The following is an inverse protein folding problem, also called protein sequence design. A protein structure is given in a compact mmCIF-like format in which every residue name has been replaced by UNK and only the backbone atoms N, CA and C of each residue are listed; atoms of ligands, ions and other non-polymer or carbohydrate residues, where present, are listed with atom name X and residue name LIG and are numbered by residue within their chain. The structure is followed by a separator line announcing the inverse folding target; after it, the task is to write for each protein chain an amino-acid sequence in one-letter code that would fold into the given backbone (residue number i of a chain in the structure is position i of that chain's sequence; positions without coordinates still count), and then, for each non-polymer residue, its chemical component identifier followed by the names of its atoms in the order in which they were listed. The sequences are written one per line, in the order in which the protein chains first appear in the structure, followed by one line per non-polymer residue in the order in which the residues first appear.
data_IF_609930781079
#
_entry.id   IF_609930781079
#
_cell.length_a   1.000
_cell.length_b   1.000
_cell.length_c   1.000
_cell.angle_alpha   90.00
_cell.angle_beta   90.00
_cell.angle_gamma   90.00
#
_symmetry.space_group_name_H-M   'P 1'
#
loop_
_entity.id
_entity.type
_entity.pdbx_description
1 polymer ?
#
# COMPACT_ATOMS: atom_id res chain seq x y z
N UNK A 1 -5.52 -5.42 52.58
CA UNK A 1 -6.72 -5.22 51.58
C UNK A 1 -6.74 -5.15 50.17
N UNK A 2 -6.46 -4.09 50.09
CA UNK A 2 -6.27 -3.06 48.83
C UNK A 2 -5.50 -3.23 47.98
N UNK A 3 -4.13 -4.31 47.55
CA UNK A 3 -3.18 -5.00 46.62
C UNK A 3 -3.64 -5.87 46.27
N UNK A 4 -4.78 -6.82 46.59
CA UNK A 4 -5.41 -7.65 46.31
C UNK A 4 -6.30 -7.53 44.94
N UNK A 5 -7.27 -6.24 45.30
CA UNK A 5 -8.25 -6.16 44.79
C UNK A 5 -8.27 -5.53 43.56
N UNK A 6 -7.03 -4.39 43.29
CA UNK A 6 -6.22 -3.87 41.79
C UNK A 6 -5.63 -4.96 41.24
N UNK A 7 -4.90 -6.14 41.76
CA UNK A 7 -4.70 -7.14 40.96
C UNK A 7 -5.62 -7.51 40.50
N UNK A 8 -7.29 -8.05 41.25
CA UNK A 8 -7.95 -8.55 40.62
C UNK A 8 -8.73 -7.51 39.48
N UNK A 9 -8.87 -6.20 39.85
CA UNK A 9 -9.55 -5.51 38.85
C UNK A 9 -8.38 -5.22 37.30
N UNK A 10 -7.36 -5.38 37.73
CA UNK A 10 -6.38 -5.79 36.48
C UNK A 10 -6.28 -6.48 35.72
N UNK A 11 -6.57 -7.76 36.46
CA UNK A 11 -6.60 -9.22 35.40
C UNK A 11 -8.09 -9.07 34.97
N UNK A 12 -9.04 -8.69 35.57
CA UNK A 12 -10.36 -8.23 35.11
C UNK A 12 -10.65 -7.63 33.77
N UNK A 13 -9.96 -6.45 34.01
CA UNK A 13 -9.91 -5.32 32.90
C UNK A 13 -8.96 -5.79 31.68
N UNK A 14 -7.54 -6.67 32.28
CA UNK A 14 -6.70 -7.85 31.16
C UNK A 14 -7.78 -9.05 30.41
N UNK A 15 -8.74 -9.61 31.03
CA UNK A 15 -9.62 -10.33 30.69
C UNK A 15 -10.89 -9.61 30.26
N UNK A 16 -11.46 -8.79 30.33
CA UNK A 16 -12.11 -7.54 30.01
C UNK A 16 -11.43 -7.23 28.20
N UNK A 17 -10.84 -7.90 27.57
CA UNK A 17 -10.56 -7.46 26.35
C UNK A 17 -11.95 -8.35 25.67
N UNK A 18 -13.80 -7.99 25.80
CA UNK A 18 -14.37 -8.99 24.84
C UNK A 18 -14.20 -8.26 23.86
N UNK A 19 -13.06 -8.70 23.19
CA UNK A 19 -12.80 -8.63 21.51
C UNK A 19 -13.04 -10.00 21.03
N UNK A 20 -13.40 -10.14 20.10
CA UNK A 20 -13.48 -11.48 19.32
C UNK A 20 -11.87 -11.85 18.65
N UNK A 21 -10.95 -11.04 18.66
CA UNK A 21 -9.76 -11.37 18.02
C UNK A 21 -8.69 -11.58 19.35
N UNK A 22 -9.09 -11.59 20.32
CA UNK A 22 -8.06 -11.94 22.04
C UNK A 22 -7.36 -13.07 21.47
N UNK A 23 -8.34 -14.27 20.91
CA UNK A 23 -8.17 -15.71 20.91
C UNK A 23 -6.88 -15.55 19.77
N UNK A 24 -6.99 -14.57 18.49
CA UNK A 24 -6.31 -14.64 16.95
C UNK A 24 -4.87 -13.93 17.25
N UNK A 25 -4.54 -13.98 18.70
CA UNK A 25 -2.85 -13.25 18.70
C UNK A 25 -3.06 -11.46 18.72
N UNK A 26 -4.41 -11.25 19.12
CA UNK A 26 -4.69 -9.61 19.30
C UNK A 26 -4.24 -9.32 21.04
N UNK A 27 -4.33 -10.67 21.89
CA UNK A 27 -4.56 -10.23 22.98
C UNK A 27 -3.68 -9.05 23.27
N UNK A 28 -4.09 -7.94 24.69
CA UNK A 28 -3.14 -6.87 25.17
C UNK A 28 -3.43 -5.40 24.31
N UNK A 29 -4.33 -5.53 23.15
CA UNK A 29 -4.51 -4.41 21.92
C UNK A 29 -5.95 -3.81 22.08
N UNK A 30 -6.21 -2.85 22.09
CA UNK A 30 -7.79 -2.05 22.02
C UNK A 30 -7.59 -2.65 20.09
N UNK A 31 -9.15 -2.42 20.28
CA UNK A 31 -9.85 -2.06 19.33
C UNK A 31 -9.44 -1.26 18.28
N UNK A 32 -8.87 -0.32 18.52
CA UNK A 32 -8.27 1.21 18.11
C UNK A 32 -6.92 0.71 17.30
N UNK A 33 -5.91 0.00 17.46
CA UNK A 33 -4.70 -0.54 17.17
C UNK A 33 -5.20 -2.32 16.56
N UNK A 34 -5.93 -2.75 16.80
CA UNK A 34 -6.23 -4.12 16.09
C UNK A 34 -7.00 -3.42 14.25
N UNK A 35 -7.83 -2.50 14.71
CA UNK A 35 -7.80 -1.82 13.17
C UNK A 35 -7.15 -1.10 12.35
N UNK A 36 -6.25 -0.27 12.95
CA UNK A 36 -4.82 0.34 12.99
C UNK A 36 -4.22 -1.18 11.99
N UNK A 37 -3.76 -2.05 12.81
CA UNK A 37 -3.48 -3.30 12.19
C UNK A 37 -3.70 -3.62 10.58
N UNK A 38 -4.79 -4.22 10.94
CA UNK A 38 -5.82 -4.37 9.25
C UNK A 38 -5.52 -3.76 8.15
N UNK A 39 -5.69 -2.14 9.04
CA UNK A 39 -5.61 -1.04 7.57
C UNK A 39 -4.14 -1.40 7.03
N UNK A 40 -2.58 -1.25 7.88
CA UNK A 40 -1.67 -1.27 7.81
C UNK A 40 -1.34 -2.10 6.64
N UNK A 41 -2.57 -3.54 7.16
CA UNK A 41 -1.68 -5.57 6.37
C UNK A 41 -2.17 -4.36 4.96
N UNK A 42 -3.84 -4.05 4.43
CA UNK A 42 -4.32 -4.45 3.65
C UNK A 42 -3.48 -3.22 2.69
N UNK A 43 -2.79 -1.44 3.00
CA UNK A 43 -2.25 -0.94 2.46
C UNK A 43 -1.01 -1.74 2.01
N UNK A 44 -0.25 -2.40 3.11
CA UNK A 44 1.15 -3.17 2.68
C UNK A 44 0.83 -4.29 1.50
N UNK A 45 -0.33 -5.13 1.58
CA UNK A 45 -0.89 -6.33 0.56
C UNK A 45 -0.94 -5.32 -0.51
N UNK A 46 -1.57 -4.29 -0.61
CA UNK A 46 -1.75 -3.58 -1.88
C UNK A 46 -0.71 -2.85 -2.95
N UNK A 47 0.42 -2.40 -2.08
CA UNK A 47 1.36 -1.98 -2.58
C UNK A 47 1.68 -3.06 -3.55
N UNK A 48 1.78 -4.49 -2.64
CA UNK A 48 2.35 -5.42 -3.28
C UNK A 48 1.78 -6.02 -4.90
N UNK A 49 0.71 -5.69 -4.62
CA UNK A 49 0.00 -6.44 -5.58
C UNK A 49 0.07 -5.22 -6.65
N UNK A 50 -0.01 -4.06 -6.64
CA UNK A 50 0.55 -3.14 -7.47
C UNK A 50 1.79 -3.03 -8.14
N UNK A 51 2.97 -3.49 -7.46
CA UNK A 51 4.22 -3.72 -7.70
C UNK A 51 4.23 -4.97 -8.40
N UNK A 52 3.97 -5.98 -7.88
CA UNK A 52 3.52 -7.20 -9.32
C UNK A 52 2.68 -7.29 -10.47
N UNK A 53 2.13 -5.87 -10.28
CA UNK A 53 1.09 -5.73 -11.59
C UNK A 53 1.83 -5.10 -12.90
N UNK A 54 2.55 -3.61 -12.21
CA UNK A 54 3.46 -3.53 -12.68
C UNK A 54 4.28 -4.10 -13.29
N UNK A 55 4.99 -4.81 -12.56
CA UNK A 55 6.31 -5.83 -13.22
C UNK A 55 5.71 -6.76 -14.02
N UNK A 56 4.61 -7.11 -14.02
CA UNK A 56 3.98 -8.18 -15.33
C UNK A 56 3.66 -7.34 -16.61
N UNK A 57 2.58 -5.67 -16.16
CA UNK A 57 2.66 -5.25 -17.39
C UNK A 57 3.85 -4.94 -18.02
N UNK A 58 4.94 -4.24 -17.47
CA UNK A 58 6.69 -4.38 -17.76
C UNK A 58 6.87 -5.35 -18.61
N UNK A 59 6.81 -6.68 -18.32
CA UNK A 59 7.62 -7.82 -18.52
C UNK A 59 7.14 -8.16 -19.91
N UNK A 60 5.45 -7.79 -19.76
CA UNK A 60 4.64 -8.09 -21.15
C UNK A 60 4.45 -6.85 -21.87
N UNK A 61 5.15 -6.14 -22.08
CA UNK A 61 5.79 -4.73 -23.10
C UNK A 61 7.11 -4.41 -23.25
N UNK A 62 7.64 -4.91 -22.52
CA UNK A 62 9.31 -4.86 -22.94
C UNK A 62 9.80 -5.61 -24.27
N UNK A 63 8.93 -7.36 -24.17
CA UNK A 63 8.97 -8.06 -24.76
C UNK A 63 8.78 -7.54 -26.51
N UNK A 64 10.12 -7.71 -27.17
CA UNK A 64 9.91 -6.99 -28.44
C UNK A 64 9.13 -7.78 -29.36
N UNK A 65 8.15 -6.82 -30.43
CA UNK A 65 7.23 -7.38 -31.00
C UNK A 65 7.17 -7.19 -32.46
N UNK A 66 7.98 -7.24 -33.24
CA UNK A 66 8.47 -7.01 -34.55
C UNK A 66 9.25 -6.35 -34.52
N UNK A 67 10.47 -6.36 -33.80
CA UNK A 67 11.88 -5.07 -33.69
C UNK A 67 11.68 -4.32 -33.10
N UNK A 68 10.64 -3.82 -32.63
CA UNK A 68 10.34 -2.46 -31.93
C UNK A 68 10.07 -2.76 -30.37
N UNK A 69 10.61 -2.52 -29.48
CA UNK A 69 9.95 -1.75 -28.27
C UNK A 69 9.23 -1.01 -28.23
N UNK A 70 7.96 -1.21 -27.14
CA UNK A 70 7.25 -0.50 -26.99
C UNK A 70 7.18 0.55 -26.15
N UNK A 71 7.07 2.08 -26.08
CA UNK A 71 7.39 3.79 -25.63
C UNK A 71 6.28 3.03 -24.44
N UNK A 72 5.30 2.32 -23.89
CA UNK A 72 4.85 1.79 -23.02
C UNK A 72 5.25 1.19 -21.70
N UNK A 73 6.42 0.28 -22.62
CA UNK A 73 7.51 -0.28 -21.30
C UNK A 73 7.88 0.77 -20.44
N UNK A 74 8.64 2.28 -20.97
CA UNK A 74 9.10 3.35 -20.11
C UNK A 74 8.30 3.46 -19.08
N UNK A 75 6.95 3.42 -19.42
CA UNK A 75 5.77 3.88 -18.84
C UNK A 75 5.45 2.74 -17.66
N UNK A 76 5.83 1.70 -17.80
CA UNK A 76 5.01 0.88 -16.82
C UNK A 76 6.58 0.15 -15.60
N UNK A 77 7.47 0.86 -16.49
CA UNK A 77 9.33 0.09 -15.74
C UNK A 77 9.09 1.76 -14.72
N UNK A 78 8.77 2.81 -14.90
CA UNK A 78 8.59 4.44 -14.30
C UNK A 78 7.46 3.89 -13.39
N UNK A 79 6.76 3.31 -13.43
CA UNK A 79 5.57 3.15 -12.87
C UNK A 79 6.16 2.13 -11.56
N UNK A 80 6.48 0.97 -11.47
CA UNK A 80 7.21 -0.15 -10.48
C UNK A 80 8.56 0.76 -9.60
N UNK A 81 8.90 1.67 -10.57
CA UNK A 81 9.95 2.08 -9.29
C UNK A 81 9.46 3.06 -8.41
N UNK A 82 7.98 3.59 -8.85
CA UNK A 82 7.53 4.45 -7.79
C UNK A 82 6.57 3.93 -7.08
N UNK A 83 6.18 2.63 -7.19
CA UNK A 83 5.23 1.66 -6.47
C UNK A 83 6.66 0.81 -5.51
N UNK A 84 7.51 1.00 -6.01
CA UNK A 84 8.86 0.73 -5.01
C UNK A 84 9.04 1.41 -3.91
N UNK A 85 9.30 2.42 -4.27
CA UNK A 85 9.50 3.71 -3.32
C UNK A 85 8.70 4.26 -2.42
N UNK A 86 7.27 3.94 -3.11
CA UNK A 86 5.83 3.74 -2.24
C UNK A 86 5.63 2.81 -1.11
N UNK A 87 6.37 1.30 -1.78
CA UNK A 87 6.33 0.16 -0.68
C UNK A 87 7.31 0.53 0.38
N UNK A 88 8.50 1.37 0.05
CA UNK A 88 9.78 1.21 1.54
C UNK A 88 8.88 2.49 1.98
N UNK A 89 8.19 3.52 1.46
CA UNK A 89 7.37 4.52 2.70
C UNK A 89 6.64 3.75 4.01
N UNK A 90 6.30 2.59 3.16
CA UNK A 90 5.43 1.69 4.47
C UNK A 90 6.51 1.43 5.72
N UNK A 91 7.21 1.18 5.39
CA UNK A 91 8.72 0.44 6.41
C UNK A 91 8.28 2.13 7.33
N UNK A 92 8.72 2.80 7.19
CA UNK A 92 8.25 4.60 8.24
C UNK A 92 6.87 4.33 9.19
N UNK A 93 6.41 3.50 8.45
CA UNK A 93 5.02 3.15 9.00
C UNK A 93 5.20 2.83 10.54
N UNK A 94 5.87 1.99 10.62
CA UNK A 94 6.23 1.02 11.73
C UNK A 94 6.15 1.38 13.21
N UNK A 95 5.89 0.93 14.22
CA UNK A 95 4.99 -0.15 14.39
C UNK A 95 3.07 -0.26 13.71
N UNK A 96 2.47 -1.70 12.89
CA UNK A 96 1.88 -1.56 11.99
C UNK A 96 0.13 -1.13 13.27
N UNK A 97 0.55 -1.29 14.17
CA UNK A 97 -0.95 -1.59 15.22
C UNK A 97 -0.63 -0.18 15.94
N UNK A 98 0.68 1.03 15.73
CA UNK A 98 0.25 2.23 16.16
C UNK A 98 0.48 3.33 14.75
N UNK A 99 0.26 2.94 13.29
CA UNK A 99 0.71 3.73 12.30
C UNK A 99 -0.49 4.36 12.05
N UNK A 100 -1.98 4.43 12.36
CA UNK A 100 -2.55 5.57 12.12
C UNK A 100 -3.53 5.79 14.16
N UNK A 101 -2.43 5.82 15.19
CA UNK A 101 -3.04 5.74 16.22
C UNK A 101 -2.81 7.19 16.57
N UNK A 102 -2.87 8.26 16.73
CA UNK A 102 -2.69 9.91 17.09
C UNK A 102 -1.42 9.61 18.11
N UNK A 103 -0.30 9.71 18.65
CA UNK A 103 0.60 9.77 19.48
C UNK A 103 0.23 11.15 19.94
N UNK A 104 0.47 11.24 21.52
CA UNK A 104 0.58 12.48 22.44
C UNK A 104 1.08 13.53 22.14
N UNK A 105 2.15 13.35 20.88
CA UNK A 105 3.77 14.31 20.90
C UNK A 105 2.81 14.99 19.45
N UNK A 106 3.29 16.49 19.72
CA UNK A 106 2.90 17.19 18.70
C UNK A 106 3.31 17.15 17.55
N UNK A 107 2.71 17.15 16.11
CA UNK A 107 1.68 18.15 16.31
C UNK A 107 0.39 17.91 16.18
N UNK A 108 -0.41 17.97 17.32
CA UNK A 108 -1.56 17.48 17.77
C UNK A 108 -3.07 18.50 16.57
N UNK A 109 -2.32 19.43 15.93
CA UNK A 109 -3.47 20.15 15.03
C UNK A 109 -4.18 19.50 14.24
N UNK A 110 -3.75 18.75 13.58
CA UNK A 110 -4.52 17.43 12.97
C UNK A 110 -5.25 16.33 13.14
N UNK A 111 -5.13 16.30 14.34
CA UNK A 111 -5.90 14.88 15.25
C UNK A 111 -5.11 13.73 14.38
N UNK A 112 -3.86 13.64 13.74
CA UNK A 112 -3.63 12.72 12.78
C UNK A 112 -1.69 12.54 13.45
N UNK A 113 -1.57 11.34 13.66
CA UNK A 113 -0.01 10.97 13.95
C UNK A 113 0.94 11.80 12.85
N UNK A 114 2.73 12.03 13.31
CA UNK A 114 3.02 11.58 12.14
C UNK A 114 3.87 11.22 11.42
N UNK A 115 2.90 9.72 12.03
CA UNK A 115 3.80 8.32 11.02
C UNK A 115 2.60 8.25 10.05
N UNK A 116 1.35 8.35 10.39
CA UNK A 116 0.03 8.82 9.30
C UNK A 116 0.66 9.60 8.67
N UNK A 117 0.64 10.82 8.50
CA UNK A 117 1.67 11.68 7.96
C UNK A 117 2.64 11.17 6.93
N UNK A 118 3.34 10.50 7.29
CA UNK A 118 4.53 10.18 6.36
C UNK A 118 4.28 9.09 5.38
N UNK A 119 3.32 7.95 5.87
CA UNK A 119 2.34 7.05 4.56
C UNK A 119 1.63 8.01 3.74
N UNK A 120 0.70 8.65 4.21
CA UNK A 120 0.42 9.56 3.19
C UNK A 120 0.56 10.43 2.18
N UNK A 121 1.78 10.89 2.67
CA UNK A 121 3.00 11.94 1.88
C UNK A 121 3.58 10.55 0.89
N UNK A 122 3.82 9.29 1.97
CA UNK A 122 4.17 8.16 0.59
C UNK A 122 3.34 7.89 -0.95
N UNK A 123 2.06 7.63 0.19
CA UNK A 123 1.00 7.58 -1.18
C UNK A 123 0.77 8.60 -2.17
N UNK A 124 0.56 9.52 -1.52
CA UNK A 124 0.45 10.97 -2.69
C UNK A 124 1.25 11.14 -3.34
N UNK A 125 2.95 11.01 -2.75
CA UNK A 125 4.13 11.41 -4.01
C UNK A 125 4.40 10.27 -4.90
N UNK A 126 4.03 8.93 -4.27
CA UNK A 126 4.87 8.10 -5.45
C UNK A 126 3.87 7.31 -6.09
N UNK A 127 2.89 6.57 -4.85
CA UNK A 127 1.48 5.73 -5.56
C UNK A 127 0.93 6.39 -6.77
N UNK A 128 0.11 7.76 -6.26
CA UNK A 128 -0.85 8.18 -7.37
C UNK A 128 0.25 8.23 -8.57
N UNK A 129 1.41 9.09 -8.87
CA UNK A 129 1.85 9.06 -9.94
C UNK A 129 2.00 7.94 -10.83
N UNK A 130 2.40 6.75 -9.73
CA UNK A 130 2.63 5.45 -10.16
C UNK A 130 1.41 4.76 -11.02
N UNK A 131 0.29 5.07 -10.56
CA UNK A 131 -0.79 4.97 -11.00
C UNK A 131 -1.09 5.42 -12.42
N UNK A 132 -1.00 6.49 -12.28
CA UNK A 132 -1.19 7.46 -13.57
C UNK A 132 -0.16 7.03 -14.93
N UNK A 133 1.50 6.56 -14.45
CA UNK A 133 2.13 6.17 -15.31
C UNK A 133 1.96 4.85 -16.18
N UNK A 134 1.25 3.67 -15.03
CA UNK A 134 0.20 2.72 -15.41
C UNK A 134 -0.68 2.76 -16.40
N UNK A 135 -1.40 3.57 -16.68
CA UNK A 135 -2.88 4.43 -17.21
C UNK A 135 -2.05 4.81 -18.48
N UNK A 136 -1.33 5.74 -18.53
CA UNK A 136 -0.22 6.23 -19.67
C UNK A 136 -0.22 4.95 -20.30
N UNK A 137 0.44 3.98 -19.61
CA UNK A 137 1.71 2.99 -20.42
C UNK A 137 0.45 1.63 -21.54
N UNK A 138 -0.73 1.88 -19.89
CA UNK A 138 -1.77 1.20 -21.07
C UNK A 138 -2.49 1.63 -22.12
N UNK A 139 -2.42 2.85 -22.65
CA UNK A 139 -3.83 3.50 -23.31
C UNK A 139 -2.28 4.09 -24.66
N UNK A 140 -1.07 4.39 -24.17
CA UNK A 140 -0.10 3.83 -25.27
C UNK A 140 0.23 2.79 -25.92
N UNK A 141 0.12 1.38 -25.46
CA UNK A 141 -0.13 0.09 -25.31
C UNK A 141 -1.48 -0.43 -26.61
N UNK A 142 -2.40 0.02 -25.92
CA UNK A 142 -3.25 -0.42 -27.11
C UNK A 142 -3.39 0.73 -28.09
N UNK A 143 -2.83 2.02 -28.28
CA UNK A 143 -3.00 2.69 -29.38
C UNK A 143 -1.94 1.67 -30.43
N UNK A 144 -0.81 1.90 -30.08
CA UNK A 144 0.38 0.86 -30.65
C UNK A 144 -0.16 -0.64 -31.34
N UNK A 145 -0.88 -1.08 -30.97
CA UNK A 145 -1.23 -2.41 -31.18
C UNK A 145 -2.83 -2.15 -31.88
N UNK A 146 -3.51 -1.25 -31.96
CA UNK A 146 -3.95 -0.95 -33.72
C UNK A 146 -3.55 -0.67 -34.48
N UNK A 147 -2.24 0.47 -34.38
CA UNK A 147 -1.46 1.16 -35.47
C UNK A 147 -0.98 -0.17 -35.88
N UNK A 148 -0.36 -0.99 -35.32
CA UNK A 148 0.38 -2.10 -36.13
C UNK A 148 -0.96 -3.59 -36.84
N UNK A 149 -2.04 -3.33 -36.15
CA UNK A 149 -2.77 -3.86 -36.89
C UNK A 149 -2.98 -3.18 -38.28
N UNK A 150 -3.64 -1.93 -37.91
CA UNK A 150 -3.97 -1.37 -39.41
C UNK A 150 -2.95 -1.25 -40.58
N UNK A 151 -1.53 -1.16 -40.47
CA UNK A 151 -0.50 -1.45 -40.89
C UNK A 151 -0.59 -3.12 -41.46
N UNK A 152 -0.74 -3.70 -40.71
CA UNK A 152 -0.60 -5.27 -41.43
C UNK A 152 -1.73 -5.25 -42.25
N UNK A 153 -2.84 -4.51 -42.06
CA UNK A 153 -4.15 -4.56 -42.79
C UNK A 153 -4.01 -4.14 -44.48
N UNK A 154 -3.33 -3.16 -44.44
CA UNK A 154 -2.98 -1.85 -45.18
C UNK A 154 -1.95 -2.51 -46.22
N UNK A 155 -0.90 -3.72 -45.57
CA UNK A 155 -0.26 -4.39 -46.17
C UNK A 155 -0.28 -5.31 -47.14
N UNK A 156 -1.92 -5.95 -46.76
CA UNK A 156 -2.29 -7.36 -47.56
C UNK A 156 -3.50 -7.29 -48.37
#
# INVERSE_FOLDING_TARGET
MTRGVILRAEMIAAAGSNNAFAINGFTGFSNTQIVSFFFMFLLFNGYVVLEAASLAAFYVTSKPRHGRVRTAAIWHFMASVLFMLAFVSTVWGAPAEKSFIGTTAPPAELGVGTRTIALFIGMGIFAAPGVLCMLIGFILGARQKRELREEALAVA
#
